data_IF_909223085048
#
_entry.id   IF_909223085048
#
_cell.length_a   1.000
_cell.length_b   1.000
_cell.length_c   1.000
_cell.angle_alpha   90.00
_cell.angle_beta   90.00
_cell.angle_gamma   90.00
#
_symmetry.space_group_name_H-M   'P 1'
#
loop_
_entity.id
_entity.type
_entity.pdbx_description
1 polymer ?
#
# COMPACT_ATOMS: atom_id res chain seq x y z
N UNK A 1 53.26 -11.32 38.95
CA UNK A 1 52.53 -12.91 38.28
C UNK A 1 51.56 -12.06 37.32
N UNK A 2 51.63 -13.32 36.65
CA UNK A 2 50.58 -12.98 35.61
C UNK A 2 49.43 -13.68 35.53
N UNK A 3 48.25 -12.55 35.49
CA UNK A 3 46.95 -13.43 35.22
C UNK A 3 46.35 -12.12 34.24
N UNK A 4 46.20 -12.48 32.71
CA UNK A 4 45.42 -11.90 31.90
C UNK A 4 44.10 -12.64 31.56
N UNK A 5 42.45 -11.81 31.75
CA UNK A 5 41.96 -11.97 31.57
C UNK A 5 40.97 -11.57 30.50
N UNK A 6 40.57 -12.15 29.63
CA UNK A 6 40.47 -11.53 28.18
C UNK A 6 38.76 -11.10 28.36
N UNK A 7 38.49 -9.92 27.46
CA UNK A 7 37.34 -9.08 26.85
C UNK A 7 36.11 -10.05 26.43
N UNK A 8 35.01 -9.86 27.53
CA UNK A 8 33.63 -10.20 26.32
C UNK A 8 32.70 -8.75 25.92
N UNK A 9 33.55 -8.87 24.73
CA UNK A 9 31.88 -7.41 23.89
C UNK A 9 31.44 -8.16 23.61
N UNK A 10 30.01 -8.23 24.08
CA UNK A 10 28.65 -9.04 23.41
C UNK A 10 28.46 -7.98 22.84
N UNK A 11 28.33 -8.21 21.25
CA UNK A 11 27.76 -7.43 20.24
C UNK A 11 26.90 -8.38 20.15
N UNK A 12 25.70 -7.83 20.61
CA UNK A 12 24.45 -8.59 20.19
C UNK A 12 23.99 -8.14 18.69
N UNK A 13 24.35 -8.50 17.55
CA UNK A 13 23.46 -8.56 16.00
C UNK A 13 22.00 -8.35 16.45
N UNK A 14 21.55 -7.54 16.67
CA UNK A 14 19.98 -7.23 16.01
C UNK A 14 20.06 -7.78 14.96
N UNK A 15 19.48 -8.86 14.68
CA UNK A 15 19.03 -9.36 13.16
C UNK A 15 17.50 -7.99 13.25
N UNK A 16 17.90 -7.57 12.04
CA UNK A 16 17.04 -6.88 11.67
C UNK A 16 16.35 -7.32 10.33
N UNK A 17 15.53 -8.44 11.22
CA UNK A 17 13.94 -8.95 9.56
C UNK A 17 13.51 -7.62 10.02
N UNK A 18 13.17 -6.94 8.85
CA UNK A 18 12.44 -5.64 9.05
C UNK A 18 11.06 -5.91 8.97
N UNK A 19 10.46 -7.45 8.38
CA UNK A 19 9.35 -7.52 7.84
C UNK A 19 8.75 -8.78 9.30
N UNK A 20 7.88 -8.70 9.82
CA UNK A 20 7.30 -9.28 10.63
C UNK A 20 6.36 -10.44 10.03
N UNK A 21 5.75 -11.10 9.65
CA UNK A 21 4.38 -11.91 9.78
C UNK A 21 3.76 -11.66 10.33
N UNK A 22 2.25 -11.62 10.33
CA UNK A 22 1.08 -11.52 11.34
C UNK A 22 0.02 -11.74 11.07
N UNK A 23 -0.94 -11.88 12.40
CA UNK A 23 -2.10 -12.53 11.53
C UNK A 23 -3.22 -11.55 11.65
N UNK A 24 -4.00 -12.18 11.00
CA UNK A 24 -4.43 -10.57 9.89
C UNK A 24 -5.67 -10.04 10.92
N UNK A 25 -5.81 -10.46 11.85
CA UNK A 25 -6.44 -9.62 13.57
C UNK A 25 -5.73 -8.89 13.94
N UNK A 26 -4.51 -8.95 13.69
CA UNK A 26 -3.68 -8.02 14.53
C UNK A 26 -3.44 -6.56 13.57
N UNK A 27 -3.84 -6.41 12.42
CA UNK A 27 -4.00 -5.76 11.52
C UNK A 27 -5.00 -4.09 12.62
N UNK A 28 -4.63 -2.96 11.92
CA UNK A 28 -5.67 -1.82 12.67
C UNK A 28 -7.18 -2.05 12.71
N UNK A 29 -8.15 -2.02 13.25
CA UNK A 29 -9.31 -2.33 12.46
C UNK A 29 -10.07 -1.58 11.47
N UNK A 30 -9.28 -0.09 11.10
CA UNK A 30 -9.99 0.89 9.90
C UNK A 30 -9.60 -0.33 8.72
N UNK A 31 -8.11 -0.72 8.86
CA UNK A 31 -7.28 -1.31 7.49
C UNK A 31 -8.50 -2.85 7.45
N UNK A 32 -8.58 -3.34 8.36
CA UNK A 32 -9.81 -4.63 8.00
C UNK A 32 -10.88 -4.45 7.81
N UNK A 33 -11.32 -2.87 7.89
CA UNK A 33 -13.05 -2.79 7.73
C UNK A 33 -12.89 -2.15 5.71
N UNK A 34 -11.60 -1.41 5.59
CA UNK A 34 -11.01 -1.27 4.13
C UNK A 34 -11.21 -2.36 2.94
N UNK A 35 -10.44 -3.46 3.93
CA UNK A 35 -10.22 -4.75 2.71
C UNK A 35 -11.75 -5.29 2.78
N UNK A 36 -12.39 -5.33 3.86
CA UNK A 36 -13.96 -5.53 3.97
C UNK A 36 -14.99 -5.12 2.83
N UNK A 37 -14.92 -4.12 2.55
CA UNK A 37 -15.51 -2.48 2.06
C UNK A 37 -15.17 -2.80 0.75
N UNK A 38 -13.82 -2.81 0.37
CA UNK A 38 -13.41 -2.37 -1.09
C UNK A 38 -12.97 -3.57 -1.94
N UNK A 39 -12.64 -5.14 -1.09
CA UNK A 39 -12.36 -6.22 -1.60
C UNK A 39 -13.61 -7.61 -1.06
N UNK A 40 -14.94 -7.28 -1.15
CA UNK A 40 -15.69 -8.32 -0.30
C UNK A 40 -14.89 -9.78 -1.15
N UNK A 41 -15.15 -11.03 -0.20
CA UNK A 41 -14.72 -12.37 -0.44
C UNK A 41 -13.55 -12.57 -0.97
N UNK A 42 -12.71 -11.41 -1.12
CA UNK A 42 -11.14 -12.19 -1.11
C UNK A 42 -10.67 -11.85 0.25
N UNK A 43 -10.26 -13.15 0.29
CA UNK A 43 -9.38 -13.69 1.68
C UNK A 43 -7.97 -12.34 1.85
N UNK A 44 -7.44 -12.57 2.76
CA UNK A 44 -6.17 -12.06 3.45
C UNK A 44 -5.27 -13.58 2.91
N UNK A 45 -4.14 -13.32 1.93
CA UNK A 45 -3.32 -14.43 2.01
C UNK A 45 -2.34 -14.44 2.94
N UNK A 46 -1.52 -13.25 3.56
CA UNK A 46 -0.45 -12.98 4.79
C UNK A 46 -0.76 -11.07 4.83
N UNK A 47 -0.74 -11.17 5.76
CA UNK A 47 -0.37 -10.06 6.41
C UNK A 47 1.59 -9.72 6.90
N UNK A 48 2.23 -8.41 6.22
CA UNK A 48 3.29 -8.41 7.50
C UNK A 48 3.21 -7.20 7.91
N UNK A 49 4.00 -6.40 9.00
CA UNK A 49 4.30 -5.55 9.64
C UNK A 49 5.60 -4.84 9.47
N UNK A 50 6.29 -3.59 9.26
CA UNK A 50 7.58 -3.00 9.82
C UNK A 50 7.71 -1.97 10.58
N UNK A 51 8.69 -1.05 9.90
CA UNK A 51 8.70 -0.53 11.20
C UNK A 51 7.83 1.29 10.33
N UNK A 52 7.34 1.30 9.21
CA UNK A 52 6.56 1.64 8.23
C UNK A 52 5.25 1.93 8.41
N UNK A 53 4.85 0.88 8.65
CA UNK A 53 3.44 0.05 8.86
C UNK A 53 2.84 -1.25 8.07
N UNK A 54 1.99 -1.25 7.42
CA UNK A 54 1.67 -3.22 7.22
C UNK A 54 1.41 -3.16 5.56
N UNK A 55 2.07 -4.22 5.08
CA UNK A 55 1.74 -4.80 4.09
C UNK A 55 0.64 -6.01 4.15
N UNK A 56 -0.09 -6.33 3.09
CA UNK A 56 -1.40 -6.97 2.93
C UNK A 56 -1.22 -7.32 1.94
N UNK A 57 -1.25 -8.73 1.50
CA UNK A 57 -1.33 -9.64 0.18
C UNK A 57 -2.53 -10.18 0.28
N UNK A 58 -3.87 -10.09 -1.08
CA UNK A 58 -4.92 -10.46 -1.13
C UNK A 58 -5.32 -11.63 -2.08
N UNK A 59 -5.58 -12.20 -1.50
CA UNK A 59 -6.17 -14.13 -2.92
C UNK A 59 -5.93 -13.74 -4.18
N UNK A 60 -6.84 -12.27 -4.62
CA UNK A 60 -6.82 -12.02 -5.55
C UNK A 60 -5.69 -11.53 -6.59
N UNK A 61 -4.43 -11.19 -5.78
CA UNK A 61 -3.27 -10.63 -5.93
C UNK A 61 -3.00 -9.63 -5.84
N UNK A 62 -4.34 -8.81 -5.44
CA UNK A 62 -4.48 -7.06 -4.67
C UNK A 62 -3.28 -7.45 -3.45
N UNK A 63 -2.26 -5.88 -3.69
CA UNK A 63 -1.24 -6.01 -2.43
C UNK A 63 -1.91 -4.37 -1.83
N UNK A 64 -1.50 -4.05 -0.62
CA UNK A 64 -2.32 -3.18 0.25
C UNK A 64 -1.28 -2.64 1.22
N UNK A 65 -0.47 -1.33 1.00
CA UNK A 65 0.42 -1.36 2.48
C UNK A 65 -0.43 0.08 2.91
N UNK A 66 -0.58 -0.12 4.49
CA UNK A 66 -1.55 0.91 5.41
C UNK A 66 -0.25 1.32 5.75
N UNK A 67 -0.44 2.64 6.27
CA UNK A 67 0.53 3.08 7.49
C UNK A 67 0.44 2.57 8.71
N UNK A 68 0.69 2.94 9.79
CA UNK A 68 0.93 2.07 11.38
C UNK A 68 -0.20 3.08 11.73
N UNK A 69 -1.43 3.99 11.27
CA UNK A 69 -2.81 4.54 11.66
C UNK A 69 -3.65 3.63 10.80
N UNK A 70 -2.98 2.37 9.76
CA UNK A 70 -4.35 1.85 8.93
C UNK A 70 -4.77 2.78 8.51
N UNK A 71 -4.45 3.87 7.75
CA UNK A 71 -4.68 4.49 6.38
C UNK A 71 -4.07 3.62 5.61
N UNK A 72 -4.84 3.66 4.06
CA UNK A 72 -3.78 2.89 3.22
C UNK A 72 -3.03 4.05 2.63
N UNK A 73 -1.48 3.64 2.08
CA UNK A 73 -0.50 4.39 1.45
C UNK A 73 -0.51 3.91 0.10
N UNK A 74 -0.86 3.01 -0.30
CA UNK A 74 -0.72 2.45 -1.70
C UNK A 74 -1.97 0.96 -2.00
N UNK A 75 -1.80 1.12 -2.91
CA UNK A 75 -3.02 -0.38 -3.32
C UNK A 75 -2.08 -0.72 -5.01
N UNK A 76 -1.75 -1.91 -5.17
CA UNK A 76 -1.39 -2.24 -6.38
C UNK A 76 -2.09 -3.50 -6.63
N UNK A 77 -2.70 -3.79 -7.88
CA UNK A 77 -3.76 -4.61 -8.19
C UNK A 77 -2.90 -5.94 -8.97
N UNK A 78 -1.99 -5.46 -9.27
CA UNK A 78 -1.14 -6.92 -9.54
C UNK A 78 -1.89 -7.31 -10.63
N UNK A 79 -3.09 -8.45 -10.45
CA UNK A 79 -3.26 -9.38 -11.21
C UNK A 79 -5.19 -8.40 -11.75
N UNK A 80 -5.54 -7.56 -10.80
CA UNK A 80 -7.02 -7.30 -10.52
C UNK A 80 -7.63 -5.62 -11.00
N UNK A 81 -8.59 -5.22 -11.55
CA UNK A 81 -8.28 -4.09 -11.28
C UNK A 81 -8.79 -3.69 -10.08
N UNK A 82 -8.61 -2.40 -9.40
CA UNK A 82 -8.91 -1.44 -8.23
C UNK A 82 -10.60 -0.65 -8.62
N UNK A 83 -11.37 -0.91 -7.58
CA UNK A 83 -12.63 -0.19 -7.72
C UNK A 83 -12.28 1.49 -7.09
N UNK A 84 -13.04 1.93 -8.45
CA UNK A 84 -13.11 3.19 -8.38
C UNK A 84 -13.16 4.10 -7.11
N UNK A 85 -14.52 3.43 -6.54
CA UNK A 85 -14.49 4.07 -4.87
C UNK A 85 -13.73 4.31 -3.83
N UNK A 86 -12.63 3.54 -4.18
CA UNK A 86 -11.18 3.48 -3.19
C UNK A 86 -11.30 5.41 -3.31
N UNK A 87 -11.11 5.40 -4.39
CA UNK A 87 -10.42 6.94 -4.46
C UNK A 87 -11.82 8.04 -3.80
N UNK A 88 -11.71 9.52 -3.69
CA UNK A 88 -12.00 10.56 -3.43
C UNK A 88 -13.14 10.56 -4.67
N UNK A 89 -14.49 10.48 -4.56
CA UNK A 89 -15.38 11.02 -5.64
C UNK A 89 -14.27 12.05 -6.82
N UNK A 90 -14.10 13.27 -6.47
CA UNK A 90 -13.40 14.35 -6.92
C UNK A 90 -12.23 13.57 -8.04
N UNK A 91 -11.51 12.97 -7.47
CA UNK A 91 -10.18 12.19 -8.10
C UNK A 91 -10.80 11.52 -8.87
N UNK A 92 -11.57 10.31 -8.57
CA UNK A 92 -12.24 9.12 -9.33
C UNK A 92 -12.90 9.99 -10.74
N UNK A 93 -13.59 10.77 -10.81
CA UNK A 93 -14.48 12.00 -11.80
C UNK A 93 -13.30 11.96 -12.50
N UNK A 94 -12.37 12.70 -12.60
CA UNK A 94 -11.53 13.22 -13.34
C UNK A 94 -10.46 12.02 -13.90
N UNK A 95 -10.48 10.95 -13.02
CA UNK A 95 -10.02 9.86 -13.83
C UNK A 95 -10.55 9.27 -15.22
N UNK A 96 -11.75 9.13 -14.83
CA UNK A 96 -12.97 8.66 -15.75
C UNK A 96 -13.77 9.18 -16.66
N UNK A 97 -13.09 10.89 -16.62
CA UNK A 97 -13.23 12.24 -17.51
C UNK A 97 -12.15 12.14 -18.39
N UNK A 98 -10.87 11.63 -17.93
CA UNK A 98 -9.43 11.90 -18.91
C UNK A 98 -9.27 10.65 -19.58
N UNK A 99 -9.33 9.63 -18.96
CA UNK A 99 -9.18 7.95 -19.88
C UNK A 99 -10.27 7.15 -19.38
N UNK A 100 -11.47 7.22 -20.43
CA UNK A 100 -12.61 6.79 -20.54
C UNK A 100 -12.12 5.46 -21.12
N UNK A 101 -13.27 4.37 -20.65
CA UNK A 101 -13.14 3.38 -20.48
C UNK A 101 -11.50 2.68 -20.15
N UNK A 102 -10.55 2.82 -19.28
CA UNK A 102 -9.86 2.41 -18.59
C UNK A 102 -10.42 1.76 -17.20
N UNK A 103 -9.00 1.21 -16.90
CA UNK A 103 -9.50 0.20 -15.38
C UNK A 103 -8.29 1.11 -14.57
N UNK A 104 -8.34 0.88 -13.06
CA UNK A 104 -7.55 1.52 -12.29
C UNK A 104 -6.32 -0.22 -12.09
N UNK A 105 -5.11 0.07 -12.02
CA UNK A 105 -4.27 -0.82 -11.71
C UNK A 105 -3.36 -0.53 -10.36
N UNK A 106 -3.52 0.66 -10.24
CA UNK A 106 -2.32 1.42 -8.84
C UNK A 106 -3.20 2.51 -8.29
N UNK A 107 -3.21 2.57 -7.17
CA UNK A 107 -3.25 3.76 -6.16
C UNK A 107 -2.51 4.06 -5.60
N UNK A 108 -1.96 5.10 -5.46
CA UNK A 108 -0.71 5.93 -4.24
C UNK A 108 -1.34 7.09 -3.85
N UNK A 109 -1.24 7.22 -2.66
CA UNK A 109 -1.65 8.27 -1.58
C UNK A 109 -0.51 8.89 -1.22
N UNK A 110 0.11 10.35 -1.86
CA UNK A 110 0.71 10.95 -1.35
C UNK A 110 -0.04 12.06 -0.71
N UNK A 111 0.87 13.24 0.17
CA UNK A 111 0.44 13.83 1.24
C UNK A 111 -0.45 14.95 0.64
N UNK A 112 -0.21 15.52 -0.69
CA UNK A 112 -0.73 16.50 -1.62
C UNK A 112 -1.76 16.19 -3.03
N UNK A 113 -1.32 15.10 -2.91
CA UNK A 113 -2.46 14.10 -4.74
C UNK A 113 -2.55 12.76 -4.40
N UNK A 114 -2.88 12.32 -5.19
CA UNK A 114 -3.25 10.65 -6.17
C UNK A 114 -2.49 10.52 -7.16
N UNK A 115 -1.35 9.25 -7.18
CA UNK A 115 -1.12 9.14 -8.09
C UNK A 115 -2.01 7.72 -8.29
N UNK A 116 -2.46 7.78 -9.52
CA UNK A 116 -3.41 6.38 -10.03
C UNK A 116 -2.74 6.46 -11.82
N UNK A 117 -2.11 4.55 -11.48
CA UNK A 117 -2.08 3.80 -12.90
C UNK A 117 -3.01 3.29 -13.16
N UNK A 118 -3.14 3.46 -14.22
CA UNK A 118 -4.57 2.53 -15.49
C UNK A 118 -3.79 1.76 -16.49
N UNK A 119 -4.48 0.51 -16.72
CA UNK A 119 -4.29 -0.60 -17.43
C UNK A 119 -2.91 0.46 -19.16
N UNK A 120 -3.78 1.24 -19.34
CA UNK A 120 -3.19 1.77 -20.73
C UNK A 120 -1.48 2.07 -20.34
N UNK A 121 -1.08 2.13 -19.26
CA UNK A 121 0.62 2.79 -18.33
C UNK A 121 0.32 4.02 -18.42
N UNK A 122 -1.27 4.87 -18.27
CA UNK A 122 -0.89 6.41 -17.75
C UNK A 122 -0.87 6.16 -16.20
N UNK A 123 0.25 7.10 -15.97
CA UNK A 123 0.26 7.52 -14.62
C UNK A 123 -0.37 8.61 -14.41
N UNK A 124 -1.59 9.30 -13.45
CA UNK A 124 -2.22 10.76 -13.52
C UNK A 124 -1.93 11.27 -11.94
N UNK A 125 -1.61 12.29 -12.12
CA UNK A 125 -1.18 12.84 -10.85
C UNK A 125 -2.61 14.28 -10.41
N UNK A 126 -3.63 13.81 -9.20
CA UNK A 126 -4.77 14.45 -9.18
C UNK A 126 -4.67 14.58 -7.75
N UNK A 127 -4.94 16.11 -7.69
CA UNK A 127 -5.25 16.73 -5.98
C UNK A 127 -6.26 15.77 -5.55
N UNK A 128 -6.68 16.30 -4.15
CA UNK A 128 -7.39 16.19 -3.51
C UNK A 128 -8.93 16.65 -3.80
N UNK A 129 -8.64 17.81 -4.29
CA UNK A 129 -10.28 18.29 -5.09
C UNK A 129 -10.68 17.82 -6.89
N UNK A 130 -9.60 16.86 -7.42
CA UNK A 130 -9.64 16.40 -8.15
C UNK A 130 -9.20 17.45 -9.56
N UNK A 131 -8.64 18.16 -9.08
CA UNK A 131 -7.33 18.67 -10.40
C UNK A 131 -6.13 17.75 -10.53
N UNK A 132 -6.25 17.75 -12.07
CA UNK A 132 -5.14 17.09 -12.70
C UNK A 132 -3.88 17.87 -12.49
N UNK A 133 -2.88 17.73 -11.99
CA UNK A 133 -1.41 18.01 -11.94
C UNK A 133 -0.50 17.96 -13.13
N UNK A 134 -0.84 16.62 -13.48
CA UNK A 134 0.08 16.15 -14.59
C UNK A 134 -0.51 14.50 -15.09
N UNK A 135 0.47 14.11 -15.50
CA UNK A 135 0.33 12.48 -16.12
C UNK A 135 1.55 12.10 -17.00
N UNK A 136 2.26 10.78 -17.03
CA UNK A 136 3.17 10.42 -17.29
C UNK A 136 2.75 9.01 -17.82
N UNK A 137 3.17 8.77 -19.02
CA UNK A 137 3.62 7.07 -19.29
C UNK A 137 4.26 6.12 -18.14
N UNK A 138 4.10 5.20 -17.58
CA UNK A 138 5.28 4.36 -16.57
C UNK A 138 6.22 3.91 -18.26
N UNK A 139 7.16 4.04 -17.07
CA UNK A 139 8.57 3.69 -18.09
C UNK A 139 8.94 2.19 -17.72
#
# INVERSE_FOLDING_TARGET
>A
MKKIFTLLFLFSAFLMADDIYIMPEQLPQNALQFIQKYFPNVNILYAEMDKKGYEVQLSNGVEIEFLRNGEFKEIEGNYAALPFEILPQSVANTVGKTYPNTVITKIKRKWNFYEVKLNNMMELYIDANGQLLGQKFDD
#
